data_IF_240434755192
#
_entry.id   IF_240434755192
#
_cell.length_a   1.000
_cell.length_b   1.000
_cell.length_c   1.000
_cell.angle_alpha   90.00
_cell.angle_beta   90.00
_cell.angle_gamma   90.00
#
_symmetry.space_group_name_H-M   'P 1'
#
loop_
_entity.id
_entity.type
_entity.pdbx_description
1 polymer ?
#
# COMPACT_ATOMS: atom_id res chain seq x y z
N UNK A 1 8.77 -0.02 -2.84
CA UNK A 1 10.45 -1.37 -2.30
C UNK A 1 11.14 -1.59 -3.03
N UNK A 2 12.29 -0.90 -3.44
CA UNK A 2 13.53 -1.60 -3.73
C UNK A 2 14.46 -2.20 -2.61
N UNK A 3 14.80 -3.68 -2.63
CA UNK A 3 15.65 -4.57 -1.98
C UNK A 3 17.75 -4.43 -1.92
N UNK A 4 17.96 -3.90 -0.67
CA UNK A 4 19.77 -3.92 -1.04
C UNK A 4 20.36 -5.09 -0.74
N UNK A 5 20.06 -6.02 -0.22
CA UNK A 5 20.04 -7.29 0.15
C UNK A 5 20.44 -8.78 -0.73
N UNK A 6 19.53 -8.30 -1.78
CA UNK A 6 18.66 -9.41 -2.35
C UNK A 6 20.36 -10.37 -2.83
N UNK A 7 19.84 -11.55 -2.80
CA UNK A 7 20.42 -12.97 -3.12
C UNK A 7 19.92 -13.48 -4.31
N UNK A 8 20.63 -13.10 -5.81
CA UNK A 8 20.61 -13.56 -7.11
C UNK A 8 19.40 -12.92 -7.75
N UNK A 9 18.99 -11.73 -7.03
CA UNK A 9 17.40 -11.50 -7.60
C UNK A 9 16.24 -11.62 -6.52
N UNK A 10 16.61 -12.61 -5.85
CA UNK A 10 15.72 -13.25 -4.79
C UNK A 10 15.56 -12.78 -3.51
N UNK A 11 14.60 -12.56 -2.62
CA UNK A 11 14.72 -12.40 -1.35
C UNK A 11 15.19 -13.68 -0.30
N UNK A 12 16.33 -13.04 0.84
CA UNK A 12 16.53 -14.05 1.35
C UNK A 12 15.83 -14.58 1.93
N UNK A 13 15.74 -15.81 2.64
CA UNK A 13 14.83 -16.53 3.95
C UNK A 13 14.94 -15.75 5.13
N UNK A 14 13.66 -15.33 5.56
CA UNK A 14 13.85 -14.90 6.96
C UNK A 14 14.62 -15.18 7.94
N UNK A 15 15.36 -14.21 9.08
CA UNK A 15 15.98 -14.89 9.97
C UNK A 15 15.45 -15.11 10.96
N UNK A 16 14.59 -16.17 11.72
CA UNK A 16 14.30 -15.98 12.81
C UNK A 16 14.35 -17.70 13.46
N UNK A 17 15.64 -17.81 14.52
CA UNK A 17 15.96 -18.86 14.45
C UNK A 17 15.01 -19.91 15.37
N UNK A 18 13.79 -18.84 16.21
CA UNK A 18 12.94 -19.67 16.81
C UNK A 18 12.09 -19.37 16.33
N UNK A 19 11.70 -19.62 15.20
CA UNK A 19 10.36 -20.21 14.27
C UNK A 19 10.65 -21.63 13.56
N UNK A 20 9.53 -22.27 14.15
CA UNK A 20 9.43 -23.90 13.64
C UNK A 20 9.61 -24.20 12.24
N UNK A 21 9.37 -23.51 11.40
CA UNK A 21 9.56 -23.56 10.15
C UNK A 21 11.31 -23.47 10.02
N UNK A 22 11.72 -23.84 9.01
CA UNK A 22 13.33 -23.86 8.79
C UNK A 22 13.27 -22.86 7.76
N UNK A 23 12.63 -22.32 7.18
CA UNK A 23 12.49 -21.20 5.43
C UNK A 23 11.11 -20.69 5.46
N UNK A 24 11.44 -19.65 6.03
CA UNK A 24 10.20 -18.80 6.36
C UNK A 24 10.21 -17.24 4.96
N UNK A 25 9.49 -17.33 4.10
CA UNK A 25 9.79 -16.16 3.06
C UNK A 25 9.35 -15.42 3.94
N UNK A 26 9.82 -13.76 3.37
CA UNK A 26 9.10 -12.49 3.97
C UNK A 26 7.84 -12.33 2.94
N UNK A 27 6.90 -12.51 3.83
CA UNK A 27 5.62 -11.67 3.27
C UNK A 27 5.21 -9.86 3.94
N UNK A 28 4.57 -9.09 2.58
CA UNK A 28 4.42 -8.11 3.08
C UNK A 28 2.56 -7.97 2.61
N UNK A 29 2.11 -7.21 3.45
CA UNK A 29 0.77 -5.95 3.39
C UNK A 29 0.74 -5.27 2.44
N UNK A 30 0.46 -4.91 1.55
CA UNK A 30 -0.42 -3.71 1.17
C UNK A 30 -1.66 -3.23 1.87
N UNK A 31 -1.57 -2.06 2.27
CA UNK A 31 -3.23 -1.91 2.78
C UNK A 31 -3.54 -0.38 2.80
N UNK A 32 -4.82 -0.33 2.12
CA UNK A 32 -5.31 1.30 1.88
C UNK A 32 -6.34 1.51 2.84
N UNK A 33 -6.57 2.23 4.07
CA UNK A 33 -7.40 2.37 5.38
C UNK A 33 -7.53 3.57 5.42
N UNK A 34 -8.72 4.05 6.43
CA UNK A 34 -8.82 5.50 7.30
C UNK A 34 -8.48 4.76 8.81
N UNK A 35 -7.66 5.26 9.22
CA UNK A 35 -7.39 5.33 11.08
C UNK A 35 -8.53 5.84 11.66
N UNK A 36 -9.03 6.61 11.61
CA UNK A 36 -9.89 7.56 12.20
C UNK A 36 -11.78 6.77 12.10
N UNK A 37 -11.98 6.26 10.95
CA UNK A 37 -13.26 5.44 10.89
C UNK A 37 -13.04 3.87 11.61
N UNK A 38 -11.54 3.53 11.53
CA UNK A 38 -11.16 2.02 11.22
C UNK A 38 -11.39 1.23 10.32
N UNK A 39 -11.66 2.03 9.21
CA UNK A 39 -12.30 1.13 7.81
C UNK A 39 -10.65 0.75 6.73
N UNK A 40 -11.19 -0.65 6.59
CA UNK A 40 -10.30 -1.04 5.57
C UNK A 40 -11.29 -1.04 4.37
N UNK A 41 -10.21 -0.62 3.01
CA UNK A 41 -10.61 -0.37 1.91
C UNK A 41 -10.13 -1.15 0.51
N UNK A 42 -8.80 -1.45 0.92
CA UNK A 42 -8.18 -2.61 0.06
C UNK A 42 -6.90 -3.38 0.95
N UNK A 43 -6.70 -4.34 0.52
CA UNK A 43 -5.59 -5.20 1.04
C UNK A 43 -5.61 -6.22 0.16
N UNK A 44 -3.72 -6.77 -0.58
CA UNK A 44 -2.98 -7.64 -0.94
C UNK A 44 -1.92 -7.99 -0.16
N UNK A 45 -1.92 -9.09 -0.39
CA UNK A 45 -0.54 -9.90 0.21
C UNK A 45 0.93 -9.81 -0.97
N UNK A 46 1.93 -9.69 -0.77
CA UNK A 46 2.69 -9.64 -1.69
C UNK A 46 4.13 -10.58 -1.56
N UNK A 47 5.23 -10.79 -1.65
CA UNK A 47 5.87 -11.11 -2.24
C UNK A 47 7.08 -10.10 -2.47
N UNK A 48 7.89 -9.26 -2.06
CA UNK A 48 9.21 -8.24 -2.56
C UNK A 48 10.51 -9.61 -2.71
N UNK A 49 10.97 -9.30 -4.20
CA UNK A 49 12.04 -10.07 -4.42
C UNK A 49 13.06 -8.79 -4.69
N UNK A 50 13.92 -8.35 -5.47
CA UNK A 50 14.45 -7.10 -5.78
C UNK A 50 13.34 -6.27 -5.92
N UNK A 51 12.52 -6.66 -6.22
CA UNK A 51 11.55 -5.14 -6.87
C UNK A 51 10.10 -5.64 -6.91
N UNK A 52 9.41 -4.86 -6.78
CA UNK A 52 8.07 -5.13 -6.86
C UNK A 52 7.05 -4.09 -7.19
N UNK A 53 5.91 -4.25 -8.16
CA UNK A 53 4.72 -3.60 -8.78
C UNK A 53 3.38 -3.94 -8.58
N UNK A 54 2.45 -3.48 -8.02
CA UNK A 54 1.12 -3.82 -7.41
C UNK A 54 0.57 -2.97 -7.67
N UNK A 55 -0.71 -3.08 -8.15
CA UNK A 55 -2.09 -2.51 -8.38
C UNK A 55 -3.13 -2.63 -6.65
N UNK A 56 -3.37 -1.92 -6.12
CA UNK A 56 -4.70 -1.35 -5.58
C UNK A 56 -5.88 -0.77 -5.92
N UNK A 57 -6.67 -1.57 -6.04
CA UNK A 57 -7.96 -0.72 -6.26
C UNK A 57 -9.30 -0.87 -5.11
N UNK A 58 -9.37 0.48 -4.83
CA UNK A 58 -10.61 0.28 -3.77
C UNK A 58 -11.81 1.39 -4.87
N UNK A 59 -12.87 1.80 -3.71
CA UNK A 59 -14.34 2.61 -3.95
C UNK A 59 -13.90 3.50 -2.92
N UNK A 60 -14.47 4.63 -2.98
CA UNK A 60 -14.17 5.34 -2.57
C UNK A 60 -15.40 5.97 -1.65
N UNK A 61 -15.59 6.03 -0.53
CA UNK A 61 -16.89 6.13 0.08
C UNK A 61 -17.65 7.16 0.59
N UNK A 62 -17.40 8.05 -0.09
CA UNK A 62 -17.78 9.35 -0.38
C UNK A 62 -16.79 10.70 -1.38
N UNK A 63 -17.93 11.65 -2.00
CA UNK A 63 -17.76 12.34 -2.44
C UNK A 63 -16.76 13.87 -1.75
N UNK A 64 -15.79 14.46 -1.89
CA UNK A 64 -14.67 15.40 -1.27
C UNK A 64 -13.42 15.12 -1.23
N UNK A 65 -12.77 15.24 -0.16
CA UNK A 65 -11.47 15.68 0.33
C UNK A 65 -11.32 14.24 1.15
N UNK A 66 -10.91 13.03 0.87
CA UNK A 66 -10.40 12.03 1.63
C UNK A 66 -9.13 12.15 1.89
N UNK A 67 -8.87 11.73 3.22
CA UNK A 67 -7.35 11.39 3.93
C UNK A 67 -7.27 9.62 4.06
N UNK A 68 -6.63 8.98 3.20
CA UNK A 68 -6.27 7.89 3.70
C UNK A 68 -4.88 7.19 3.97
N UNK A 69 -4.82 6.32 4.32
CA UNK A 69 -3.40 5.80 4.98
C UNK A 69 -2.94 4.68 3.65
N UNK A 70 -2.25 4.43 3.40
CA UNK A 70 -1.35 3.34 2.77
C UNK A 70 -0.48 2.20 3.83
N UNK A 71 -0.58 1.27 4.15
CA UNK A 71 0.18 0.65 5.11
C UNK A 71 0.76 -0.45 4.34
N UNK A 72 1.99 -0.51 4.58
CA UNK A 72 3.10 -1.38 3.91
C UNK A 72 3.55 -2.52 5.48
N UNK A 73 2.97 -3.37 5.45
CA UNK A 73 3.09 -3.95 6.72
C UNK A 73 3.68 -5.51 6.57
N UNK A 74 5.13 -5.46 7.20
CA UNK A 74 5.80 -7.01 7.43
C UNK A 74 5.42 -8.25 8.47
N UNK A 75 5.30 -9.00 7.96
CA UNK A 75 4.90 -10.61 8.49
C UNK A 75 5.98 -11.12 9.59
N UNK A 76 6.51 -10.32 9.07
CA UNK A 76 8.65 -11.36 9.44
C UNK A 76 9.12 -10.44 10.94
N UNK A 77 9.22 -8.77 10.32
CA UNK A 77 9.96 -8.29 11.31
C UNK A 77 9.41 -7.19 12.04
N UNK A 78 9.60 -6.55 12.85
CA UNK A 78 8.70 -5.79 14.00
C UNK A 78 10.05 -4.35 13.43
N UNK A 79 8.91 -3.01 13.05
CA UNK A 79 9.70 -1.96 13.05
C UNK A 79 9.77 -1.75 11.78
N UNK A 80 9.62 -2.65 10.89
CA UNK A 80 9.75 -2.90 9.45
C UNK A 80 8.75 -2.21 8.33
N UNK A 81 7.53 -2.11 9.37
CA UNK A 81 6.00 -1.87 8.79
C UNK A 81 6.24 0.32 8.54
N UNK A 82 5.41 0.72 7.28
CA UNK A 82 5.96 1.89 7.06
C UNK A 82 4.16 2.12 6.70
N UNK A 83 4.21 4.13 6.87
CA UNK A 83 3.06 4.24 6.63
C UNK A 83 3.12 5.57 5.69
N UNK A 84 2.19 5.85 4.97
CA UNK A 84 2.08 6.84 4.12
C UNK A 84 0.62 7.51 3.78
N UNK A 85 0.80 8.83 3.84
CA UNK A 85 -0.46 9.72 3.99
C UNK A 85 -0.83 9.79 2.22
N UNK A 86 -2.13 9.10 1.78
CA UNK A 86 -3.07 9.65 0.49
C UNK A 86 -4.50 10.15 0.92
N UNK A 87 -4.25 11.35 -0.02
CA UNK A 87 -5.06 12.61 0.14
C UNK A 87 -5.17 12.18 -1.33
N UNK A 88 -7.07 12.34 -1.48
CA UNK A 88 -7.53 12.37 -2.46
C UNK A 88 -8.95 13.53 -2.50
N UNK A 89 -9.25 13.61 -3.81
CA UNK A 89 -10.39 14.58 -3.98
C UNK A 89 -11.32 13.78 -5.31
N UNK A 90 -12.13 13.24 -4.57
CA UNK A 90 -13.30 12.85 -5.14
C UNK A 90 -14.43 13.41 -5.55
N UNK A 91 -14.83 13.92 -7.12
CA UNK A 91 -15.70 14.68 -7.61
C UNK A 91 -17.22 13.53 -7.88
N UNK A 92 -18.48 14.38 -7.33
CA UNK A 92 -19.11 13.80 -8.04
C UNK A 92 -19.50 13.48 -9.12
N UNK A 93 -19.83 12.36 -9.64
CA UNK A 93 -20.50 11.58 -10.99
C UNK A 93 -21.67 12.83 -12.09
N UNK A 94 -20.74 13.92 -12.71
CA UNK A 94 -21.55 14.86 -13.25
C UNK A 94 -21.47 16.25 -13.55
N UNK A 95 -20.00 16.87 -12.87
CA UNK A 95 -19.57 17.96 -12.77
C UNK A 95 -18.39 18.17 -14.00
N UNK A 96 -17.73 17.46 -14.29
CA UNK A 96 -16.93 18.01 -15.55
C UNK A 96 -16.73 19.22 -16.00
N UNK A 97 -15.52 19.93 -14.88
CA UNK A 97 -15.27 21.46 -15.07
C UNK A 97 -15.54 21.94 -16.58
N UNK A 98 -16.89 22.68 -17.10
CA UNK A 98 -16.50 23.16 -18.20
C UNK A 98 -15.56 24.55 -18.41
N UNK A 99 -14.29 24.41 -18.39
CA UNK A 99 -13.43 25.09 -18.25
C UNK A 99 -13.53 26.36 -18.71
N UNK A 100 -13.91 27.60 -18.34
CA UNK A 100 -14.67 29.04 -18.18
C UNK A 100 -13.37 28.90 -19.97
N UNK A 101 -13.81 29.47 -21.00
CA UNK A 101 -13.53 29.72 -22.36
C UNK A 101 -12.80 31.20 -21.82
N UNK A 102 -11.48 31.40 -21.98
CA UNK A 102 -11.15 33.13 -21.68
C UNK A 102 -10.83 33.25 -23.36
N UNK A 103 -12.23 34.39 -23.14
CA UNK A 103 -12.13 35.57 -24.05
C UNK A 103 -11.38 36.30 -23.66
N UNK A 104 -10.27 36.98 -23.94
CA UNK A 104 -9.49 38.29 -24.56
C UNK A 104 -8.27 38.12 -25.36
#
# INVERSE_FOLDING_TARGET
MERENDLNGMAPPVVAPLFPQKRKEEGWWLVIGDHSSNTLFSIKRLTVHQKAKMVLDFTASAVGKLHYKLYFICDSYLGADQEFDLKFRVEEAGRSRKRARDEE
#
